data_IF_004172976212
#
_entry.id   IF_004172976212
#
_cell.length_a   1.000
_cell.length_b   1.000
_cell.length_c   1.000
_cell.angle_alpha   90.00
_cell.angle_beta   90.00
_cell.angle_gamma   90.00
#
_symmetry.space_group_name_H-M   'P 1'
#
loop_
_entity.id
_entity.type
_entity.pdbx_description
1 polymer ?
#
# COMPACT_ATOMS: atom_id res chain seq x y z
N UNK A 1 45.79 62.10 -11.75
CA UNK A 1 46.04 60.73 -12.72
C UNK A 1 45.14 59.59 -11.59
N UNK A 2 44.15 59.87 -11.45
CA UNK A 2 43.32 58.59 -10.84
C UNK A 2 42.22 57.55 -11.60
N UNK A 3 42.63 56.63 -11.47
CA UNK A 3 41.46 55.54 -11.78
C UNK A 3 40.30 55.04 -11.43
N UNK A 4 39.31 55.26 -10.98
CA UNK A 4 38.18 54.94 -10.77
C UNK A 4 37.52 53.62 -11.04
N UNK A 5 37.95 52.81 -10.07
CA UNK A 5 37.57 51.26 -10.20
C UNK A 5 35.96 51.29 -9.90
N UNK A 6 35.09 51.30 -10.25
CA UNK A 6 33.81 50.61 -9.98
C UNK A 6 33.78 49.30 -9.62
N UNK A 7 33.05 48.93 -8.69
CA UNK A 7 33.31 47.83 -8.11
C UNK A 7 31.46 47.68 -7.88
N UNK A 8 31.07 47.16 -9.37
CA UNK A 8 30.16 46.85 -9.23
C UNK A 8 29.43 45.06 -8.26
N UNK A 9 28.81 45.83 -7.50
CA UNK A 9 28.16 44.79 -6.18
C UNK A 9 27.35 43.81 -7.42
N UNK A 10 28.00 42.36 -7.24
CA UNK A 10 27.35 41.01 -7.92
C UNK A 10 25.98 40.90 -6.34
N UNK A 11 25.18 41.06 -7.07
CA UNK A 11 24.13 40.45 -5.74
C UNK A 11 24.04 38.86 -5.93
N UNK A 12 24.36 37.99 -5.34
CA UNK A 12 24.07 36.75 -5.29
C UNK A 12 22.42 36.69 -5.26
N UNK A 13 21.54 36.66 -6.16
CA UNK A 13 19.97 36.06 -6.54
C UNK A 13 20.15 34.69 -5.64
N UNK A 14 20.49 34.72 -4.08
CA UNK A 14 19.57 33.83 -3.48
C UNK A 14 18.31 33.65 -3.90
N UNK A 15 18.00 32.60 -5.25
CA UNK A 15 16.41 32.02 -5.48
C UNK A 15 16.14 31.36 -4.34
N UNK A 16 14.86 32.44 -3.72
CA UNK A 16 14.21 31.26 -2.62
C UNK A 16 13.65 30.02 -3.34
N UNK A 17 14.56 28.79 -3.64
CA UNK A 17 14.05 27.88 -3.68
C UNK A 17 13.18 27.02 -1.89
N UNK A 18 11.91 27.86 -1.84
CA UNK A 18 10.96 26.97 -1.32
C UNK A 18 10.53 25.68 -2.50
N UNK A 19 11.40 24.94 -2.05
CA UNK A 19 10.97 23.82 -2.61
C UNK A 19 9.68 23.09 -1.59
N UNK A 20 8.57 23.32 -1.77
CA UNK A 20 7.66 22.43 -0.88
C UNK A 20 7.42 21.51 -1.36
N UNK A 21 8.71 20.56 -0.36
CA UNK A 21 8.71 19.17 -0.61
C UNK A 21 7.29 18.94 -0.16
N UNK A 22 6.27 18.67 -1.18
CA UNK A 22 5.44 17.53 -0.61
C UNK A 22 5.64 16.23 -0.77
N UNK A 23 5.91 15.57 0.61
CA UNK A 23 5.92 14.25 0.27
C UNK A 23 4.48 13.63 0.02
N UNK A 24 4.42 13.54 -1.31
CA UNK A 24 3.51 12.87 -1.47
C UNK A 24 3.62 11.33 -1.01
N UNK A 25 3.47 10.95 0.21
CA UNK A 25 3.51 9.36 0.35
C UNK A 25 2.39 9.15 -0.25
N UNK A 26 2.49 8.54 -1.33
CA UNK A 26 1.34 7.82 -2.72
C UNK A 26 2.02 6.58 -1.82
N UNK A 27 0.77 6.48 -0.73
CA UNK A 27 0.33 5.30 -0.42
C UNK A 27 0.16 4.16 -1.93
N UNK A 28 0.66 3.25 -1.82
CA UNK A 28 0.00 2.17 -2.68
C UNK A 28 -1.14 1.79 -2.44
N UNK A 29 -2.14 2.20 -2.86
CA UNK A 29 -3.58 1.41 -2.64
C UNK A 29 -3.92 0.08 -3.33
N UNK A 30 -3.25 -0.61 -2.85
CA UNK A 30 -3.38 -1.84 -2.84
C UNK A 30 -5.02 -2.21 -3.45
N UNK A 31 -5.08 -2.35 -5.34
CA UNK A 31 -6.44 -2.63 -5.17
C UNK A 31 -6.69 -3.96 -5.00
N UNK A 32 -7.14 -4.61 -3.47
CA UNK A 32 -7.50 -5.62 -3.38
C UNK A 32 -8.51 -6.04 -3.99
N UNK A 33 -8.69 -7.28 -5.04
CA UNK A 33 -9.98 -8.19 -5.87
C UNK A 33 -11.25 -8.10 -5.41
N UNK A 34 -11.39 -7.52 -4.54
CA UNK A 34 -12.82 -7.24 -3.93
C UNK A 34 -13.52 -7.06 -4.33
N UNK A 35 -13.28 -6.61 -5.43
CA UNK A 35 -14.50 -5.91 -6.65
C UNK A 35 -15.10 -6.98 -7.72
N UNK A 36 -14.48 -8.15 -7.40
CA UNK A 36 -15.27 -9.56 -8.30
C UNK A 36 -16.06 -9.92 -7.78
N UNK A 37 -16.54 -9.87 -6.58
CA UNK A 37 -17.55 -10.98 -5.62
C UNK A 37 -19.16 -10.71 -5.70
N UNK A 38 -19.30 -10.44 -7.13
CA UNK A 38 -20.75 -10.74 -8.16
C UNK A 38 -21.06 -12.28 -7.89
N UNK A 39 -21.65 -12.38 -7.19
CA UNK A 39 -21.72 -14.52 -6.57
C UNK A 39 -21.30 -15.10 -5.57
N UNK A 40 -21.65 -15.19 -4.91
CA UNK A 40 -21.61 -16.47 -3.47
C UNK A 40 -20.92 -17.27 -4.14
N UNK A 41 -19.24 -17.57 -3.48
CA UNK A 41 -18.82 -18.35 -3.77
C UNK A 41 -17.99 -18.33 -2.77
N UNK A 42 -18.68 -19.20 -1.81
CA UNK A 42 -17.82 -19.38 -0.49
C UNK A 42 -16.81 -20.66 -0.50
N UNK A 43 -15.21 -20.59 -0.21
CA UNK A 43 -14.47 -21.17 -0.37
C UNK A 43 -13.11 -21.16 -0.70
N UNK A 44 -11.92 -22.24 -0.63
CA UNK A 44 -11.02 -21.85 -0.99
C UNK A 44 -10.49 -21.17 -2.10
N UNK A 45 -9.38 -20.21 -2.12
CA UNK A 45 -8.85 -19.64 -3.23
C UNK A 45 -7.20 -19.25 -3.19
N UNK A 46 -6.54 -18.92 -4.04
CA UNK A 46 -5.45 -18.16 -4.40
C UNK A 46 -5.32 -17.00 -4.85
N UNK A 47 -4.50 -16.02 -4.52
CA UNK A 47 -4.42 -14.44 -4.29
C UNK A 47 -3.30 -14.23 -4.89
N UNK A 48 -2.85 -13.48 -5.62
CA UNK A 48 -1.61 -12.96 -6.08
C UNK A 48 -1.81 -12.02 -6.44
N UNK A 49 -1.19 -11.39 -5.84
CA UNK A 49 -0.98 -9.55 -5.67
C UNK A 49 0.44 -9.01 -5.69
N UNK A 50 0.73 -8.14 -6.50
CA UNK A 50 1.79 -7.29 -6.81
C UNK A 50 1.20 -5.70 -6.33
N UNK A 51 2.47 -4.99 -5.43
CA UNK A 51 2.36 -3.56 -5.21
C UNK A 51 3.59 -2.89 -5.32
N UNK A 52 3.41 -1.93 -6.07
CA UNK A 52 4.80 -1.11 -6.63
C UNK A 52 4.56 0.18 -6.11
N UNK A 53 5.94 0.42 -5.60
CA UNK A 53 6.15 1.80 -4.67
C UNK A 53 7.02 2.61 -5.52
N UNK A 54 6.68 3.86 -6.20
CA UNK A 54 7.14 5.37 -6.71
C UNK A 54 7.01 6.44 -6.14
N UNK A 55 7.86 6.59 -5.01
CA UNK A 55 7.77 7.89 -4.49
C UNK A 55 8.55 8.67 -5.19
N UNK A 56 7.98 9.92 -5.15
CA UNK A 56 8.30 10.99 -6.45
C UNK A 56 8.50 10.62 -7.38
N UNK A 57 8.25 9.48 -8.27
CA UNK A 57 7.78 8.99 -9.61
C UNK A 57 9.00 8.07 -9.85
N UNK A 58 9.80 8.17 -8.94
CA UNK A 58 11.01 7.00 -9.13
C UNK A 58 10.54 5.46 -8.31
N UNK A 59 10.75 4.51 -9.24
CA UNK A 59 10.68 2.88 -8.68
C UNK A 59 11.60 3.13 -7.19
N UNK A 60 10.82 2.51 -6.12
CA UNK A 60 11.28 1.87 -5.09
C UNK A 60 11.78 0.67 -4.65
N UNK A 61 9.73 0.19 -4.78
CA UNK A 61 9.68 -1.29 -4.58
C UNK A 61 9.20 -1.72 -4.94
N UNK A 62 9.00 -3.17 -5.25
CA UNK A 62 7.90 -3.87 -5.07
C UNK A 62 7.82 -5.10 -4.27
N UNK A 63 6.34 -5.38 -3.74
CA UNK A 63 6.25 -6.31 -3.40
C UNK A 63 4.89 -7.47 -3.79
N UNK A 64 5.44 -8.54 -4.05
CA UNK A 64 4.45 -9.64 -4.54
C UNK A 64 3.73 -10.85 -3.76
N UNK A 65 2.71 -10.37 -3.20
CA UNK A 65 2.00 -11.60 -2.16
C UNK A 65 1.84 -12.83 -2.81
N UNK A 66 1.60 -14.11 -2.71
CA UNK A 66 1.06 -15.40 -2.78
C UNK A 66 0.43 -16.06 -1.36
N UNK A 67 -1.10 -15.56 -1.82
CA UNK A 67 -1.57 -16.52 -0.68
C UNK A 67 -2.65 -17.22 -0.99
N UNK A 68 -2.90 -18.02 0.13
CA UNK A 68 -3.74 -18.95 -0.15
C UNK A 68 -5.11 -18.17 0.85
N UNK A 69 -6.20 -18.46 0.34
CA UNK A 69 -7.17 -17.30 1.19
C UNK A 69 -8.47 -18.90 1.42
N UNK A 70 -9.71 -18.00 2.29
CA UNK A 70 -11.09 -18.59 2.51
C UNK A 70 -11.78 -17.58 2.49
N UNK A 71 -13.06 -17.26 1.11
CA UNK A 71 -13.65 -16.49 1.35
C UNK A 71 -14.95 -16.96 1.84
N UNK A 72 -16.59 -16.57 2.12
CA UNK A 72 -17.50 -16.69 2.14
C UNK A 72 -18.41 -15.60 2.95
N UNK A 73 -19.65 -15.92 3.27
CA UNK A 73 -20.82 -15.11 3.28
C UNK A 73 -21.57 -15.57 4.23
N UNK A 74 -21.90 -14.74 5.46
CA UNK A 74 -22.66 -15.12 6.52
C UNK A 74 -24.37 -14.75 6.26
N UNK A 75 -24.88 -15.54 6.83
CA UNK A 75 -26.33 -15.38 6.64
C UNK A 75 -27.15 -15.25 4.84
N UNK A 76 -28.56 -15.10 4.68
CA UNK A 76 -29.01 -14.86 3.44
C UNK A 76 -28.62 -13.54 2.93
N UNK A 77 -29.65 -13.01 1.56
CA UNK A 77 -29.41 -11.94 1.24
C UNK A 77 -28.96 -10.67 1.70
N UNK A 78 -28.12 -10.05 2.22
CA UNK A 78 -27.62 -8.78 2.58
C UNK A 78 -26.07 -9.52 3.55
N UNK A 79 -26.19 -10.38 4.02
CA UNK A 79 -25.36 -10.98 4.62
C UNK A 79 -23.66 -10.40 4.54
N UNK A 80 -22.71 -10.82 5.30
CA UNK A 80 -21.19 -10.20 5.65
C UNK A 80 -20.39 -10.78 5.12
N UNK A 81 -19.75 -10.37 3.95
CA UNK A 81 -18.69 -11.06 3.21
C UNK A 81 -17.50 -10.72 4.14
N UNK A 82 -16.42 -12.26 4.39
CA UNK A 82 -15.58 -11.96 4.61
C UNK A 82 -14.52 -13.02 3.82
N UNK A 83 -13.53 -13.00 4.18
CA UNK A 83 -12.07 -13.34 3.78
C UNK A 83 -11.06 -13.62 4.69
N UNK A 84 -10.55 -14.71 4.80
CA UNK A 84 -8.99 -14.58 5.36
C UNK A 84 -8.32 -15.24 3.85
N UNK A 85 -6.63 -14.54 4.36
CA UNK A 85 -5.93 -15.13 3.39
C UNK A 85 -4.31 -14.70 4.17
N UNK A 86 -3.17 -15.76 3.72
CA UNK A 86 -1.79 -15.52 4.00
C UNK A 86 -0.85 -16.05 2.92
N UNK A 87 0.32 -16.05 3.49
CA UNK A 87 1.18 -16.87 2.47
C UNK A 87 2.40 -15.79 2.36
N UNK A 88 3.74 -16.56 1.43
CA UNK A 88 5.08 -15.79 1.24
C UNK A 88 4.38 -14.22 0.00
N UNK A 89 5.46 -13.41 0.72
CA UNK A 89 5.76 -12.01 0.64
C UNK A 89 6.82 -12.05 -0.01
N UNK A 90 7.07 -11.89 -1.41
CA UNK A 90 8.29 -11.46 -2.02
C UNK A 90 8.40 -9.92 -1.87
N UNK A 91 9.74 -9.48 -1.67
CA UNK A 91 10.18 -7.69 -1.67
C UNK A 91 10.95 -7.81 -1.77
N UNK A 92 10.75 -7.03 -3.13
CA UNK A 92 12.07 -6.14 -3.73
C UNK A 92 12.46 -4.83 -3.37
N UNK A 93 13.92 -4.56 -2.95
CA UNK A 93 13.86 -3.26 -2.46
C UNK A 93 15.07 -2.55 -4.13
N UNK A 94 15.07 -1.28 -4.41
CA UNK A 94 16.01 -1.18 -5.45
C UNK A 94 17.43 -0.85 -4.74
N UNK A 95 17.17 -0.11 -3.57
CA UNK A 95 18.29 0.33 -2.75
C UNK A 95 19.27 -0.74 -2.47
N UNK A 96 18.84 -1.93 -2.17
CA UNK A 96 19.55 -2.99 -1.83
C UNK A 96 20.11 -4.02 -2.87
N UNK A 97 19.17 -4.03 -3.93
CA UNK A 97 19.31 -4.79 -5.09
C UNK A 97 18.79 -6.58 -5.28
N UNK A 98 18.28 -6.28 -3.81
CA UNK A 98 18.20 -7.76 -2.88
C UNK A 98 16.29 -8.23 -2.89
N UNK A 99 15.97 -9.05 -2.86
CA UNK A 99 14.92 -9.78 -2.77
C UNK A 99 14.43 -10.45 -1.18
N UNK A 100 13.89 -9.64 -0.37
CA UNK A 100 13.54 -10.69 0.70
C UNK A 100 12.67 -12.03 0.65
N UNK A 101 12.16 -12.84 1.19
CA UNK A 101 10.63 -13.77 1.21
C UNK A 101 10.59 -13.39 2.88
N UNK A 102 8.92 -12.76 3.01
CA UNK A 102 8.35 -12.70 3.86
C UNK A 102 7.31 -13.59 4.04
N UNK A 103 6.64 -13.30 5.30
CA UNK A 103 5.18 -13.81 5.31
C UNK A 103 4.13 -12.75 5.69
N UNK A 104 3.35 -12.50 4.98
CA UNK A 104 2.13 -11.93 5.00
C UNK A 104 0.57 -12.08 5.32
N UNK A 105 -0.37 -11.67 5.80
CA UNK A 105 -1.77 -12.11 6.05
C UNK A 105 -2.67 -10.73 6.18
N UNK A 106 -4.03 -11.23 5.71
CA UNK A 106 -5.22 -10.40 5.20
C UNK A 106 -6.29 -10.81 6.03
N UNK A 107 -7.12 -10.33 6.88
CA UNK A 107 -8.70 -10.39 7.05
C UNK A 107 -9.38 -9.56 6.98
N UNK A 108 -10.73 -9.48 5.78
CA UNK A 108 -11.26 -8.36 5.84
C UNK A 108 -12.57 -9.18 5.97
N UNK A 109 -13.48 -8.06 5.96
CA UNK A 109 -15.16 -8.33 5.48
C UNK A 109 -15.75 -6.63 5.27
N UNK A 110 -17.00 -7.28 4.52
CA UNK A 110 -18.05 -6.31 3.61
C UNK A 110 -18.91 -6.67 4.23
N UNK A 111 -20.08 -5.56 3.89
CA UNK A 111 -21.06 -5.31 3.94
C UNK A 111 -22.08 -4.76 2.81
N UNK A 112 -23.53 -5.31 2.44
CA UNK A 112 -24.30 -3.78 2.30
C UNK A 112 -24.82 -3.05 2.62
N UNK A 113 -25.13 -1.84 3.16
CA UNK A 113 -25.67 -1.09 3.92
C UNK A 113 -27.23 -0.69 2.71
N UNK A 114 -27.01 -0.37 1.84
CA UNK A 114 -28.34 -0.52 0.91
C UNK A 114 -27.96 -1.17 -0.48
N UNK A 115 -28.55 -0.87 -1.44
CA UNK A 115 -28.71 -1.77 -3.13
C UNK A 115 -27.59 -1.15 -3.68
N UNK A 116 -27.10 0.23 -3.56
CA UNK A 116 -26.35 1.28 -4.22
C UNK A 116 -24.85 1.56 -3.00
N UNK A 117 -24.78 1.01 -1.93
CA UNK A 117 -23.82 1.47 -0.83
C UNK A 117 -22.95 0.64 -0.04
N UNK A 118 -22.29 -0.03 -0.28
CA UNK A 118 -21.54 -1.27 0.64
C UNK A 118 -19.94 -0.22 1.50
N UNK A 119 -20.13 -1.60 2.58
CA UNK A 119 -19.10 -0.97 3.74
C UNK A 119 -17.95 -1.88 3.36
N UNK A 120 -17.02 -1.48 3.75
CA UNK A 120 -15.35 -2.39 4.18
C UNK A 120 -14.38 -2.25 4.96
N UNK A 121 -13.85 -3.44 5.80
CA UNK A 121 -12.83 -3.29 6.73
C UNK A 121 -11.84 -4.58 6.21
N UNK A 122 -10.30 -3.63 6.56
CA UNK A 122 -9.43 -4.95 6.26
C UNK A 122 -8.34 -4.53 7.33
N UNK A 123 -7.91 -5.86 7.98
CA UNK A 123 -6.63 -5.71 8.84
C UNK A 123 -5.31 -6.82 8.33
N UNK A 124 -4.29 -6.28 7.91
CA UNK A 124 -3.47 -6.65 7.49
C UNK A 124 -1.71 -6.88 8.29
N UNK A 125 -1.19 -7.64 7.94
CA UNK A 125 -0.12 -8.52 8.98
C UNK A 125 1.31 -8.84 7.99
N UNK A 126 2.24 -8.01 8.11
CA UNK A 126 3.40 -8.62 7.99
C UNK A 126 4.45 -8.28 8.56
N UNK A 127 5.69 -9.73 8.01
CA UNK A 127 6.74 -9.42 8.93
C UNK A 127 8.13 -8.69 7.75
N UNK A 128 9.21 -8.62 8.48
CA UNK A 128 9.87 -7.19 7.78
C UNK A 128 11.59 -7.19 7.99
N UNK A 129 11.78 -8.68 7.99
CA UNK A 129 12.95 -9.06 8.15
C UNK A 129 13.52 -8.72 9.84
N UNK A 130 14.32 -8.68 10.36
CA UNK A 130 14.85 -8.88 11.80
C UNK A 130 15.58 -7.11 11.42
N UNK A 131 15.64 -7.03 13.19
CA UNK A 131 16.42 -5.59 13.75
C UNK A 131 17.25 -6.26 14.53
N UNK A 132 18.47 -4.64 14.71
CA UNK A 132 19.22 -5.13 15.52
C UNK A 132 19.70 -6.16 16.16
N UNK A 133 18.62 -6.64 16.95
CA UNK A 133 18.50 -7.47 17.92
C UNK A 133 18.51 -9.18 17.45
N UNK A 134 17.98 -8.93 16.07
CA UNK A 134 17.54 -10.49 16.12
C UNK A 134 16.07 -10.77 16.32
N UNK A 135 15.63 -9.36 16.48
CA UNK A 135 14.06 -10.19 16.50
C UNK A 135 13.09 -9.99 15.20
N UNK A 136 12.27 -10.81 14.82
CA UNK A 136 11.36 -10.19 13.49
C UNK A 136 10.59 -8.91 13.70
N UNK A 137 10.90 -8.57 13.07
CA UNK A 137 9.75 -6.70 13.06
C UNK A 137 8.45 -7.52 12.32
N UNK A 138 7.71 -6.37 12.79
CA UNK A 138 6.33 -6.82 12.27
C UNK A 138 5.66 -5.86 12.07
N UNK A 139 5.08 -5.48 10.77
CA UNK A 139 4.18 -4.49 10.24
C UNK A 139 2.61 -4.90 10.01
N UNK A 140 1.81 -4.02 10.57
CA UNK A 140 0.71 -3.82 10.76
C UNK A 140 0.20 -3.14 9.78
N UNK A 141 -1.18 -2.82 9.27
CA UNK A 141 -2.39 -1.85 8.38
C UNK A 141 -3.79 -2.57 8.55
N UNK A 142 -4.21 -1.18 8.54
CA UNK A 142 -6.09 -1.40 8.61
C UNK A 142 -6.32 -0.61 7.47
N UNK A 143 -7.36 -1.08 6.74
CA UNK A 143 -7.76 -0.09 5.68
C UNK A 143 -9.09 -0.21 6.08
N UNK A 144 -10.11 0.84 5.84
CA UNK A 144 -11.65 1.52 5.93
C UNK A 144 -12.43 2.05 5.39
N UNK A 145 -13.13 1.37 4.17
CA UNK A 145 -13.83 2.30 3.23
C UNK A 145 -15.29 2.38 2.61
N UNK A 146 -15.85 2.85 2.19
CA UNK A 146 -17.60 3.32 1.63
C UNK A 146 -17.47 3.15 -0.08
N UNK A 147 -17.97 2.17 -0.56
CA UNK A 147 -18.02 2.02 -2.00
C UNK A 147 -19.95 2.17 -1.96
N UNK A 148 -19.66 3.15 -3.15
CA UNK A 148 -21.07 3.61 -4.15
C UNK A 148 -21.16 2.99 -5.63
N UNK A 149 -21.91 2.29 -6.02
CA UNK A 149 -22.30 2.00 -6.70
C UNK A 149 -23.71 2.72 -7.86
N UNK A 150 -23.59 3.37 -8.78
CA UNK A 150 -25.00 4.01 -9.45
C UNK A 150 -25.11 3.38 -10.63
#
# INVERSE_FOLDING_TARGET
MSGILSSAGFFPCETLKTIMTIKSTIAAVAASPFLLAGAAFAGPYVNVESNLSYPDGDYSSATTDVHLGYEGTTGAEGGIAYYVQGGPSLVHTETADDTETEISAKIGASFNVSDSTGVYAELSGATAGEDASGDTIRNYGAKAGVKFTF
#
